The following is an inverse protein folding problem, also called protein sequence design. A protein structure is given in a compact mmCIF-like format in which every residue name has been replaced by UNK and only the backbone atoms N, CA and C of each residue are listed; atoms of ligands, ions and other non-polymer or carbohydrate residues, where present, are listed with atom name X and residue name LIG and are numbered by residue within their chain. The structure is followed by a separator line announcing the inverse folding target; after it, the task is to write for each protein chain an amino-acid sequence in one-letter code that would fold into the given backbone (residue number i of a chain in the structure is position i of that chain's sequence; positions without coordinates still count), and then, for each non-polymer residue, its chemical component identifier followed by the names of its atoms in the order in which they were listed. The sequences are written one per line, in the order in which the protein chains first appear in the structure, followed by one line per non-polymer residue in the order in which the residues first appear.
data_IF_224988477745
#
_entry.id   IF_224988477745
#
_cell.length_a   1.000
_cell.length_b   1.000
_cell.length_c   1.000
_cell.angle_alpha   90.00
_cell.angle_beta   90.00
_cell.angle_gamma   90.00
#
_symmetry.space_group_name_H-M   'P 1'
#
loop_
_entity.id
_entity.type
_entity.pdbx_description
1 polymer ?
#
# COMPACT_ATOMS: atom_id res chain seq x y z
N UNK A 1 -81.06 -3.20 -11.84
CA UNK A 1 -79.86 -4.05 -10.47
C UNK A 1 -79.24 -5.45 -11.31
N UNK A 2 -77.93 -5.93 -10.98
CA UNK A 2 -77.86 -7.32 -11.37
C UNK A 2 -76.85 -7.52 -10.15
N UNK A 3 -77.65 -7.77 -9.06
CA UNK A 3 -77.13 -8.43 -7.62
C UNK A 3 -76.27 -9.76 -8.01
N UNK A 4 -75.13 -10.05 -8.56
CA UNK A 4 -74.73 -11.44 -7.92
C UNK A 4 -74.24 -11.97 -6.76
N UNK A 5 -74.39 -13.16 -6.73
CA UNK A 5 -74.21 -13.64 -5.17
C UNK A 5 -72.52 -13.68 -4.83
N UNK A 6 -72.28 -12.98 -3.80
CA UNK A 6 -70.57 -13.26 -3.81
C UNK A 6 -70.45 -14.60 -3.56
N UNK A 7 -70.71 -15.47 -3.93
CA UNK A 7 -70.27 -16.85 -3.40
C UNK A 7 -68.78 -17.05 -4.01
N UNK A 8 -67.73 -16.85 -2.80
CA UNK A 8 -66.60 -17.19 -3.88
C UNK A 8 -66.34 -18.70 -3.77
N UNK A 9 -66.33 -19.32 -5.11
CA UNK A 9 -66.11 -20.78 -5.43
C UNK A 9 -65.25 -21.25 -4.68
N UNK A 10 -64.44 -22.72 -4.07
CA UNK A 10 -63.70 -23.31 -3.25
C UNK A 10 -62.34 -23.08 -4.11
N UNK A 11 -62.49 -22.60 -5.41
CA UNK A 11 -61.19 -22.47 -6.22
C UNK A 11 -61.01 -21.65 -5.97
N UNK A 12 -61.21 -20.37 -6.15
CA UNK A 12 -61.08 -18.41 -5.75
C UNK A 12 -60.57 -18.84 -4.32
N UNK A 13 -61.08 -19.30 -3.57
CA UNK A 13 -60.59 -19.21 -2.51
C UNK A 13 -59.25 -19.74 -1.91
N UNK A 14 -59.32 -21.19 -2.54
CA UNK A 14 -57.79 -21.64 -2.46
C UNK A 14 -56.72 -20.65 -3.79
N UNK A 15 -57.02 -20.42 -4.40
CA UNK A 15 -56.19 -19.60 -5.38
C UNK A 15 -55.79 -18.47 -4.56
N UNK A 16 -56.78 -17.90 -3.93
CA UNK A 16 -56.59 -16.49 -2.88
C UNK A 16 -55.32 -17.23 -1.98
N UNK A 17 -55.55 -18.10 -1.01
CA UNK A 17 -54.90 -18.44 -0.05
C UNK A 17 -53.82 -18.99 -0.96
N UNK A 18 -53.45 -19.41 -1.92
CA UNK A 18 -51.87 -19.74 -2.65
C UNK A 18 -51.06 -18.22 -2.82
N UNK A 19 -51.89 -17.08 -3.88
CA UNK A 19 -51.29 -16.00 -3.66
C UNK A 19 -50.76 -15.34 -2.24
N UNK A 20 -51.68 -15.61 -1.13
CA UNK A 20 -51.99 -14.74 0.35
C UNK A 20 -50.23 -15.65 0.74
N UNK A 21 -50.30 -16.84 0.65
CA UNK A 21 -49.09 -17.68 0.81
C UNK A 21 -47.67 -16.78 0.22
N UNK A 22 -47.75 -16.78 -0.90
CA UNK A 22 -46.79 -16.44 -2.09
C UNK A 22 -46.20 -15.03 -1.67
N UNK A 23 -47.29 -13.81 -1.26
CA UNK A 23 -47.17 -12.53 -0.71
C UNK A 23 -46.27 -12.42 0.26
N UNK A 24 -46.85 -13.52 1.50
CA UNK A 24 -46.39 -13.54 2.98
C UNK A 24 -44.88 -13.88 3.04
N UNK A 25 -44.34 -14.79 1.97
CA UNK A 25 -43.31 -15.59 1.95
C UNK A 25 -42.02 -14.54 1.19
N UNK A 26 -42.89 -13.63 0.29
CA UNK A 26 -41.77 -12.73 -0.55
C UNK A 26 -41.60 -11.39 0.59
N UNK A 27 -42.50 -11.32 1.44
CA UNK A 27 -42.47 -10.28 2.11
C UNK A 27 -41.42 -10.74 3.88
N UNK A 28 -41.31 -11.90 3.89
CA UNK A 28 -40.68 -12.33 5.13
C UNK A 28 -39.49 -12.73 4.49
N UNK A 29 -38.87 -12.72 3.15
CA UNK A 29 -37.43 -12.89 2.52
C UNK A 29 -37.19 -11.25 2.75
N UNK A 30 -37.78 -10.14 2.61
CA UNK A 30 -37.35 -8.71 2.85
C UNK A 30 -36.39 -8.52 4.25
N UNK A 31 -36.59 -9.60 5.20
CA UNK A 31 -36.66 -8.76 6.70
C UNK A 31 -34.81 -9.12 6.78
N UNK A 32 -34.80 -10.08 6.06
CA UNK A 32 -32.73 -10.65 6.29
C UNK A 32 -31.68 -9.62 5.04
N UNK A 33 -32.56 -9.02 4.82
CA UNK A 33 -31.67 -8.27 3.73
C UNK A 33 -30.82 -7.09 4.24
N UNK A 34 -31.77 -6.55 5.35
CA UNK A 34 -30.78 -5.76 6.52
C UNK A 34 -29.73 -6.17 6.79
N UNK A 35 -29.30 -7.45 7.43
CA UNK A 35 -28.04 -7.76 7.78
C UNK A 35 -27.22 -8.30 6.74
N UNK A 36 -27.72 -8.81 5.37
CA UNK A 36 -26.83 -8.65 4.36
C UNK A 36 -26.23 -8.03 4.06
N UNK A 37 -27.06 -6.61 4.20
CA UNK A 37 -26.53 -5.48 3.32
C UNK A 37 -25.18 -4.79 4.47
N UNK A 38 -25.54 -5.26 5.83
CA UNK A 38 -24.52 -4.67 6.43
C UNK A 38 -23.25 -5.17 6.37
N UNK A 39 -23.47 -7.01 6.30
CA UNK A 39 -21.95 -7.56 5.83
C UNK A 39 -21.27 -8.04 4.54
N UNK A 40 -22.36 -6.50 3.67
CA UNK A 40 -21.71 -6.91 2.27
C UNK A 40 -21.01 -5.17 2.13
N UNK A 41 -21.17 -4.35 3.14
CA UNK A 41 -20.62 -3.13 3.63
C UNK A 41 -19.57 -3.44 4.14
N UNK A 42 -19.51 -4.65 5.04
CA UNK A 42 -17.88 -4.71 6.11
C UNK A 42 -17.29 -5.59 5.13
N UNK A 43 -17.67 -6.32 3.79
CA UNK A 43 -16.58 -6.69 3.28
C UNK A 43 -16.53 -5.97 2.09
N UNK A 44 -16.76 -4.95 1.63
CA UNK A 44 -16.65 -3.61 0.58
C UNK A 44 -15.22 -2.76 1.77
N UNK A 45 -15.74 -2.86 2.79
CA UNK A 45 -14.92 -2.11 3.66
C UNK A 45 -13.19 -3.08 3.81
N UNK A 46 -13.83 -4.09 4.64
CA UNK A 46 -12.59 -4.59 4.89
C UNK A 46 -11.64 -4.90 3.32
N UNK A 47 -12.45 -5.21 2.11
CA UNK A 47 -11.09 -5.04 0.89
C UNK A 47 -10.08 -3.82 1.21
N UNK A 48 -10.55 -2.84 1.11
CA UNK A 48 -9.89 -1.45 1.47
C UNK A 48 -9.31 -1.64 2.70
N UNK A 49 -9.37 -1.79 3.69
CA UNK A 49 -8.64 -2.15 4.78
C UNK A 49 -7.36 -2.97 4.98
N UNK A 50 -7.96 -3.85 4.10
CA UNK A 50 -6.53 -4.68 4.19
C UNK A 50 -5.40 -4.11 3.34
N UNK A 51 -5.46 -3.52 2.22
CA UNK A 51 -4.67 -2.96 1.45
C UNK A 51 -4.32 -1.74 2.21
N UNK A 52 -4.34 -0.61 2.69
CA UNK A 52 -4.38 0.43 3.62
C UNK A 52 -3.33 -0.68 4.31
N UNK A 53 -3.59 -1.32 5.13
CA UNK A 53 -2.64 -1.82 6.63
C UNK A 53 -1.64 -2.48 5.69
N UNK A 54 -1.25 -3.11 4.70
CA UNK A 54 -0.36 -3.57 4.32
C UNK A 54 0.48 -2.79 3.36
N UNK A 55 -0.38 -1.78 2.71
CA UNK A 55 0.50 -0.46 2.46
C UNK A 55 1.67 0.35 3.59
N UNK A 56 0.68 0.67 4.93
CA UNK A 56 1.14 1.49 5.81
C UNK A 56 2.40 0.40 6.26
N UNK A 57 2.30 -1.33 6.50
CA UNK A 57 3.19 -2.19 6.94
C UNK A 57 4.56 -2.37 5.60
N UNK A 58 4.22 -2.08 5.18
CA UNK A 58 5.67 -2.21 3.55
C UNK A 58 6.45 -0.34 3.80
N UNK A 59 5.27 0.51 4.32
CA UNK A 59 5.87 1.65 4.22
C UNK A 59 6.86 2.03 5.70
N UNK A 60 5.66 1.30 6.62
CA UNK A 60 6.60 0.91 8.02
C UNK A 60 7.70 0.40 8.08
N UNK A 61 7.87 -1.07 7.39
CA UNK A 61 8.64 -1.83 7.24
C UNK A 61 10.27 -1.00 6.26
N UNK A 62 9.89 -0.41 5.42
CA UNK A 62 10.56 0.97 4.45
C UNK A 62 11.63 1.81 4.91
N UNK A 63 10.72 2.64 6.14
CA UNK A 63 10.84 3.60 6.77
C UNK A 63 12.11 2.90 8.18
N UNK A 64 11.34 1.48 8.79
CA UNK A 64 12.06 0.58 10.25
C UNK A 64 13.31 0.57 9.20
N UNK A 65 13.62 -0.38 8.53
CA UNK A 65 15.04 -0.43 7.70
C UNK A 65 15.98 1.15 7.33
N UNK A 66 15.37 1.82 7.05
CA UNK A 66 15.84 3.27 6.58
C UNK A 66 16.53 3.51 8.33
N UNK A 67 15.75 3.72 9.17
CA UNK A 67 16.05 4.22 10.42
C UNK A 67 17.03 3.65 11.16
N UNK A 68 16.95 1.81 11.23
CA UNK A 68 17.86 1.09 11.05
C UNK A 68 19.18 1.06 10.72
N UNK A 69 19.31 1.94 9.28
CA UNK A 69 20.27 1.98 8.54
C UNK A 69 20.98 3.30 8.75
N UNK A 70 21.52 3.56 9.65
CA UNK A 70 22.35 4.73 9.91
C UNK A 70 23.86 5.06 9.01
N UNK A 71 23.24 4.80 8.03
CA UNK A 71 24.13 5.25 6.71
C UNK A 71 24.00 6.74 6.39
N UNK A 72 23.17 7.37 6.78
CA UNK A 72 22.51 8.66 6.54
C UNK A 72 22.92 9.87 7.79
N UNK A 73 23.17 8.91 8.66
CA UNK A 73 24.02 10.10 9.83
C UNK A 73 25.30 9.33 10.34
N UNK A 74 26.09 9.03 9.66
CA UNK A 74 27.45 9.11 9.70
C UNK A 74 28.04 9.83 9.13
N UNK A 75 28.28 10.90 10.31
CA UNK A 75 29.32 12.19 10.18
C UNK A 75 30.83 11.43 10.60
N UNK A 76 30.93 10.49 10.48
CA UNK A 76 32.67 9.84 10.21
C UNK A 76 33.12 10.22 9.00
N UNK A 77 34.37 10.91 9.05
CA UNK A 77 35.02 11.64 8.43
C UNK A 77 35.05 9.91 7.25
N UNK A 78 34.92 10.23 5.81
CA UNK A 78 35.28 8.83 5.21
C UNK A 78 36.86 7.95 5.43
N UNK A 79 36.85 7.15 5.51
CA UNK A 79 38.05 6.37 5.53
C UNK A 79 39.96 6.45 4.55
N UNK A 80 38.40 7.00 3.30
CA UNK A 80 39.68 7.56 2.44
C UNK A 80 40.45 8.87 2.60
N UNK A 81 39.92 9.80 3.61
CA UNK A 81 41.06 10.64 3.81
C UNK A 81 42.01 10.78 4.71
N UNK A 82 40.74 9.87 5.96
CA UNK A 82 42.52 8.98 6.92
C UNK A 82 43.37 8.53 6.19
N UNK A 83 43.31 7.52 4.93
CA UNK A 83 44.32 6.66 3.93
C UNK A 83 45.25 7.40 3.31
N UNK A 84 44.25 8.55 2.76
CA UNK A 84 45.28 9.53 2.06
C UNK A 84 46.55 10.19 2.67
N UNK A 85 46.72 9.82 3.18
CA UNK A 85 48.39 9.67 3.54
C UNK A 85 48.98 8.63 2.41
N UNK A 86 48.65 8.99 1.43
CA UNK A 86 50.09 8.53 0.55
C UNK A 86 51.47 9.12 0.88
N UNK A 87 51.70 8.79 1.41
CA UNK A 87 53.60 9.38 2.14
C UNK A 87 53.93 9.88 0.29
N UNK A 88 53.85 10.58 -0.27
CA UNK A 88 54.67 11.37 -1.45
C UNK A 88 55.66 10.97 -0.60
N UNK A 89 56.55 9.91 -1.01
CA UNK A 89 57.62 9.40 -0.99
C UNK A 89 58.59 10.50 -0.97
N UNK A 90 58.89 12.01 -0.52
CA UNK A 90 60.03 12.84 -0.88
C UNK A 90 61.53 12.34 -0.57
N UNK A 91 61.78 11.37 -0.01
CA UNK A 91 62.96 11.02 0.72
C UNK A 91 63.18 9.64 -0.54
N UNK A 92 64.42 9.95 -1.08
CA UNK A 92 64.79 9.45 -2.16
C UNK A 92 64.91 8.77 -3.22
N UNK A 93 63.96 9.84 -3.95
CA UNK A 93 64.03 9.98 -5.45
C UNK A 93 65.25 11.20 -5.84
N UNK A 94 66.69 11.03 -5.58
CA UNK A 94 67.77 11.75 -6.32
C UNK A 94 67.45 12.24 -7.95
N UNK A 95 66.30 12.79 -8.01
CA UNK A 95 66.48 13.34 -9.34
C UNK A 95 67.45 15.23 -9.26
N UNK A 96 68.33 14.18 -10.93
CA UNK A 96 69.26 15.15 -11.05
C UNK A 96 68.54 16.29 -11.28
N UNK A 97 69.16 17.64 -10.84
CA UNK A 97 69.24 18.99 -11.21
C UNK A 97 69.04 19.69 -12.78
N UNK A 98 69.40 19.15 -13.66
CA UNK A 98 69.36 19.47 -14.91
C UNK A 98 67.60 19.48 -15.52
N UNK A 99 66.63 18.74 -14.92
CA UNK A 99 65.27 18.83 -15.58
C UNK A 99 64.57 20.28 -14.98
N UNK A 100 64.96 20.67 -13.95
CA UNK A 100 64.41 21.90 -12.93
C UNK A 100 64.98 23.21 -14.00
N UNK A 101 66.51 23.18 -14.11
CA UNK A 101 66.88 24.37 -15.25
C UNK A 101 66.33 24.08 -16.33
N UNK A 102 66.10 23.67 -17.18
CA UNK A 102 65.09 23.51 -18.48
C UNK A 102 63.52 24.43 -18.41
N UNK A 103 63.04 24.19 -16.99
CA UNK A 103 61.74 24.41 -17.16
C UNK A 103 61.56 25.68 -16.80
N UNK A 104 62.79 26.75 -15.94
CA UNK A 104 62.65 28.19 -15.02
C UNK A 104 62.89 29.31 -16.47
N UNK A 105 64.38 28.64 -17.02
CA UNK A 105 64.86 29.07 -18.37
C UNK A 105 64.01 29.89 -19.32
N UNK A 106 62.70 29.04 -19.81
CA UNK A 106 62.57 29.32 -20.70
C UNK A 106 61.21 29.85 -20.62
N UNK A 107 60.29 30.84 -19.88
CA UNK A 107 59.24 31.21 -19.45
C UNK A 107 60.23 33.23 -19.33
N UNK A 108 61.14 33.37 -20.25
CA UNK A 108 61.08 34.97 -20.75
C UNK A 108 60.20 35.05 -21.83
#
# INVERSE_FOLDING_TARGET
ENTLPRQMSPDVLSALQGVRFIAQHIKDADKDNEIVEDWKYISMVLDRFFLWVFTLACIGGTCGIIFQAPSLYDTRIPIDQQLSEIPFRKNNLHLPDEFLQIHVTGVV
#
